data_IF_101575217352
#
_entry.id   IF_101575217352
#
_cell.length_a   1.000
_cell.length_b   1.000
_cell.length_c   1.000
_cell.angle_alpha   90.00
_cell.angle_beta   90.00
_cell.angle_gamma   90.00
#
_symmetry.space_group_name_H-M   'P 1'
#
loop_
_entity.id
_entity.type
_entity.pdbx_description
1 polymer ?
#
# COMPACT_ATOMS: atom_id res chain seq x y z
N UNK A 1 -26.60 10.70 -16.18
CA UNK A 1 -26.75 11.17 -14.88
C UNK A 1 -26.24 12.34 -14.61
N UNK A 2 -26.81 13.78 -14.50
CA UNK A 2 -26.37 15.16 -14.12
C UNK A 2 -25.55 15.11 -12.28
N UNK A 3 -24.41 14.91 -12.21
CA UNK A 3 -23.57 14.61 -11.37
C UNK A 3 -24.47 16.27 -10.28
N UNK A 4 -24.83 15.89 -9.20
CA UNK A 4 -25.48 17.26 -8.28
C UNK A 4 -25.12 17.84 -7.63
N UNK A 5 -23.46 17.21 -7.22
CA UNK A 5 -22.43 17.61 -6.44
C UNK A 5 -21.34 18.48 -6.71
N UNK A 6 -21.75 19.21 -8.12
CA UNK A 6 -20.53 20.40 -8.57
C UNK A 6 -20.49 21.63 -7.65
N UNK A 7 -19.64 21.66 -7.11
CA UNK A 7 -19.38 23.10 -6.41
C UNK A 7 -18.38 23.57 -7.43
N UNK A 8 -18.87 24.93 -7.75
CA UNK A 8 -18.15 26.02 -8.59
C UNK A 8 -17.24 26.53 -8.28
N UNK A 9 -17.20 26.50 -6.94
CA UNK A 9 -16.04 27.04 -6.18
C UNK A 9 -14.67 26.58 -6.01
N UNK A 10 -13.57 26.13 -6.84
CA UNK A 10 -12.29 25.41 -6.93
C UNK A 10 -11.18 25.88 -5.45
N UNK A 11 -11.43 24.79 -4.89
CA UNK A 11 -10.16 25.15 -3.50
C UNK A 11 -9.24 25.83 -3.68
N UNK A 12 -8.44 26.45 -2.90
CA UNK A 12 -6.77 26.91 -3.49
C UNK A 12 -6.06 26.06 -3.68
N UNK A 13 -5.90 24.77 -2.94
CA UNK A 13 -5.27 23.68 -2.87
C UNK A 13 -5.50 22.64 -4.36
N UNK A 14 -6.94 23.07 -4.76
CA UNK A 14 -7.50 22.45 -6.33
C UNK A 14 -6.89 22.21 -7.07
N UNK A 15 -6.14 23.49 -7.59
CA UNK A 15 -4.89 23.85 -8.77
C UNK A 15 -3.92 22.98 -8.72
N UNK A 16 -3.23 22.69 -7.79
CA UNK A 16 -2.02 22.38 -7.51
C UNK A 16 -2.41 20.77 -7.30
N UNK A 17 -3.01 20.21 -6.59
CA UNK A 17 -3.71 18.98 -6.48
C UNK A 17 -4.19 18.34 -7.79
N UNK A 18 -4.80 18.92 -8.53
CA UNK A 18 -5.95 18.73 -9.22
C UNK A 18 -5.56 17.50 -10.34
N UNK A 19 -4.07 17.21 -10.51
CA UNK A 19 -3.43 16.38 -11.61
C UNK A 19 -3.49 14.92 -10.95
N UNK A 20 -2.91 15.21 -9.30
CA UNK A 20 -3.11 13.76 -8.44
C UNK A 20 -4.02 12.78 -8.69
N UNK A 21 -5.03 13.21 -8.73
CA UNK A 21 -6.40 13.04 -8.83
C UNK A 21 -7.25 12.39 -10.50
N UNK A 22 -6.52 13.06 -11.00
CA UNK A 22 -7.02 13.25 -12.53
C UNK A 22 -6.61 11.66 -13.30
N UNK A 23 -6.04 10.41 -12.63
CA UNK A 23 -5.97 9.04 -13.21
C UNK A 23 -7.08 8.44 -12.38
N UNK A 24 -8.27 8.55 -11.63
CA UNK A 24 -8.95 7.74 -11.17
C UNK A 24 -9.58 6.79 -12.35
N UNK A 25 -9.65 5.60 -11.80
CA UNK A 25 -10.34 4.43 -12.77
C UNK A 25 -9.16 3.94 -14.14
N UNK A 26 -7.91 4.45 -13.99
CA UNK A 26 -6.95 4.31 -14.63
C UNK A 26 -6.84 3.00 -14.21
N UNK A 27 -6.12 1.70 -15.12
CA UNK A 27 -6.08 0.57 -14.72
C UNK A 27 -4.86 -0.14 -15.78
N UNK A 28 -3.97 -0.94 -15.32
CA UNK A 28 -3.57 -2.22 -16.13
C UNK A 28 -3.88 -3.03 -16.47
N UNK A 29 -4.05 -3.46 -17.79
CA UNK A 29 -4.88 -4.75 -17.92
C UNK A 29 -3.93 -6.16 -17.63
N UNK A 30 -4.88 -7.19 -17.27
CA UNK A 30 -4.10 -8.79 -17.03
C UNK A 30 -3.99 -8.29 -15.87
N UNK A 31 -2.48 -9.26 -14.91
CA UNK A 31 -2.52 -9.18 -14.03
C UNK A 31 -1.27 -7.80 -13.10
N UNK A 32 -0.66 -6.87 -13.84
CA UNK A 32 0.38 -6.37 -13.83
C UNK A 32 1.17 -6.65 -13.01
N UNK A 33 1.33 -6.01 -12.31
CA UNK A 33 2.50 -6.11 -11.20
C UNK A 33 2.35 -6.63 -9.95
N UNK A 34 1.35 -7.71 -9.88
CA UNK A 34 0.36 -8.42 -8.81
C UNK A 34 1.26 -9.52 -8.60
N UNK A 35 2.20 -10.15 -9.62
CA UNK A 35 2.73 -10.72 -8.95
C UNK A 35 4.23 -10.79 -8.31
N UNK A 36 4.62 -9.73 -8.75
CA UNK A 36 5.59 -8.85 -7.70
C UNK A 36 5.16 -8.51 -6.52
N UNK A 37 3.75 -7.80 -6.15
CA UNK A 37 3.62 -7.38 -5.10
C UNK A 37 3.43 -8.70 -3.95
N UNK A 38 2.73 -9.59 -4.81
CA UNK A 38 2.78 -11.35 -3.71
C UNK A 38 4.27 -11.44 -3.60
N UNK A 39 5.06 -11.41 -3.78
CA UNK A 39 6.72 -11.83 -3.74
C UNK A 39 6.78 -10.59 -2.63
N UNK A 40 6.83 -9.75 -2.38
CA UNK A 40 6.97 -8.16 -1.65
C UNK A 40 6.23 -8.79 -0.12
N UNK A 41 4.71 -9.13 -0.40
CA UNK A 41 3.86 -9.71 0.82
C UNK A 41 4.43 -11.07 1.27
N UNK A 42 4.85 -12.18 0.81
CA UNK A 42 5.56 -13.28 1.09
C UNK A 42 6.95 -12.54 1.98
N UNK A 43 7.68 -12.19 1.46
CA UNK A 43 9.12 -11.37 2.25
C UNK A 43 8.51 -10.65 3.25
N UNK A 44 7.16 -9.51 3.26
CA UNK A 44 6.78 -9.14 4.55
C UNK A 44 6.38 -9.95 6.09
N UNK A 45 5.68 -10.78 4.87
CA UNK A 45 4.94 -12.53 5.77
C UNK A 45 5.88 -12.99 6.91
N UNK A 46 7.36 -13.20 6.26
CA UNK A 46 8.63 -14.01 6.73
C UNK A 46 9.11 -13.06 7.03
N UNK A 47 9.40 -11.66 7.26
CA UNK A 47 9.75 -10.55 8.06
C UNK A 47 9.39 -10.66 9.33
N UNK A 48 7.82 -10.78 9.30
CA UNK A 48 6.98 -10.04 10.79
C UNK A 48 6.98 -11.52 11.57
N UNK A 49 6.53 -12.11 10.68
CA UNK A 49 6.96 -13.95 11.01
C UNK A 49 8.07 -13.96 12.07
N UNK A 50 9.33 -13.77 11.67
CA UNK A 50 10.60 -13.98 12.03
C UNK A 50 10.96 -13.47 13.64
N UNK A 51 10.69 -12.18 13.18
CA UNK A 51 10.46 -11.02 14.76
C UNK A 51 9.55 -11.28 15.30
N UNK A 52 8.20 -11.88 15.11
CA UNK A 52 7.13 -12.27 16.18
C UNK A 52 7.69 -13.43 17.01
N UNK A 53 8.40 -14.32 16.17
CA UNK A 53 8.82 -15.99 16.59
C UNK A 53 10.02 -15.67 17.40
N UNK A 54 10.96 -15.06 17.17
CA UNK A 54 12.27 -14.09 18.05
C UNK A 54 11.97 -13.46 19.34
N UNK A 55 10.92 -12.72 19.74
CA UNK A 55 9.96 -12.27 20.82
C UNK A 55 9.45 -13.32 21.14
N UNK A 56 8.63 -14.44 20.65
CA UNK A 56 8.03 -15.05 21.43
C UNK A 56 9.07 -16.42 21.86
N UNK A 57 10.67 -16.40 21.79
CA UNK A 57 11.41 -16.96 22.07
C UNK A 57 10.68 -18.54 21.41
N UNK A 58 10.36 -18.39 20.40
CA UNK A 58 10.00 -19.96 19.73
C UNK A 58 11.22 -19.98 18.70
N UNK A 59 11.92 -18.84 18.10
CA UNK A 59 13.12 -18.80 17.12
C UNK A 59 14.08 -18.66 18.20
N UNK A 60 15.09 -19.16 18.56
CA UNK A 60 16.13 -18.94 19.40
C UNK A 60 17.66 -18.29 18.66
N UNK A 61 17.99 -17.25 18.26
CA UNK A 61 19.36 -17.10 17.52
C UNK A 61 20.35 -16.57 18.69
N UNK A 62 21.43 -17.32 18.77
CA UNK A 62 22.74 -17.02 19.55
C UNK A 62 23.37 -15.39 19.66
N UNK A 63 23.38 -14.77 20.87
CA UNK A 63 23.48 -13.47 20.90
C UNK A 63 22.46 -12.86 20.52
N UNK A 64 21.34 -12.91 20.75
CA UNK A 64 20.09 -12.62 20.92
C UNK A 64 19.57 -12.88 21.88
N UNK A 65 18.85 -12.04 23.49
CA UNK A 65 18.38 -11.96 24.20
C UNK A 65 17.48 -11.27 24.44
N UNK A 66 15.85 -11.62 25.16
CA UNK A 66 14.54 -11.00 24.15
C UNK A 66 13.78 -11.27 25.67
#
# INVERSE_FOLDING_TARGET
MRQKFVSNKAAPLQYPLRKLNSEAGKVVPGWGTAPLMGIMLVALLLFILTILQLYNGTVIVEGIDV
#
